data_IF_142744892112
#
_entry.id   IF_142744892112
#
_cell.length_a   1.000
_cell.length_b   1.000
_cell.length_c   1.000
_cell.angle_alpha   90.00
_cell.angle_beta   90.00
_cell.angle_gamma   90.00
#
_symmetry.space_group_name_H-M   'P 1'
#
loop_
_entity.id
_entity.type
_entity.pdbx_description
1 polymer ?
#
# COMPACT_ATOMS: atom_id res chain seq x y z
N UNK A 1 -32.57 19.18 7.12
CA UNK A 1 -31.02 19.22 8.09
C UNK A 1 -31.00 19.24 9.19
N UNK A 2 -31.91 18.74 9.87
CA UNK A 2 -31.97 18.20 11.13
C UNK A 2 -31.14 16.68 11.35
N UNK A 3 -31.48 15.88 10.45
CA UNK A 3 -31.03 14.40 10.28
C UNK A 3 -29.76 14.35 10.25
N UNK A 4 -28.86 14.92 9.33
CA UNK A 4 -27.66 14.47 8.76
C UNK A 4 -26.87 15.22 10.44
N UNK A 5 -27.33 16.45 11.15
CA UNK A 5 -26.51 17.04 11.97
C UNK A 5 -26.84 15.79 13.04
N UNK A 6 -27.71 15.04 13.29
CA UNK A 6 -27.87 14.19 14.84
C UNK A 6 -26.97 13.15 13.88
N UNK A 7 -26.58 12.32 13.13
CA UNK A 7 -25.64 11.50 12.37
C UNK A 7 -24.57 11.84 12.50
N UNK A 8 -24.20 13.41 12.55
CA UNK A 8 -22.72 13.85 12.34
C UNK A 8 -22.41 13.41 13.91
N UNK A 9 -23.53 14.07 15.10
CA UNK A 9 -23.06 14.21 16.08
C UNK A 9 -23.04 12.92 16.98
N UNK A 10 -23.61 11.94 16.53
CA UNK A 10 -23.93 10.37 16.65
C UNK A 10 -22.57 9.63 16.74
N UNK A 11 -22.19 10.40 15.65
CA UNK A 11 -20.79 9.51 15.10
C UNK A 11 -19.71 9.73 15.74
N UNK A 12 -19.75 11.72 15.93
CA UNK A 12 -18.66 12.13 17.02
C UNK A 12 -18.73 11.38 18.42
N UNK A 13 -19.85 11.73 18.59
CA UNK A 13 -19.68 10.46 20.10
C UNK A 13 -19.43 9.47 20.11
N UNK A 14 -19.75 8.40 19.44
CA UNK A 14 -19.37 6.79 19.20
C UNK A 14 -17.14 6.93 19.00
N UNK A 15 -17.03 7.96 18.13
CA UNK A 15 -15.70 8.28 18.18
C UNK A 15 -14.86 8.50 18.86
N UNK A 16 -15.43 9.22 20.21
CA UNK A 16 -14.53 9.62 21.28
C UNK A 16 -14.73 8.47 22.15
N UNK A 17 -16.02 6.99 22.48
CA UNK A 17 -16.38 6.20 23.14
C UNK A 17 -15.18 5.17 22.85
N UNK A 18 -14.85 4.95 21.51
CA UNK A 18 -14.11 4.02 20.90
C UNK A 18 -12.85 4.71 20.84
N UNK A 19 -12.19 5.57 21.11
CA UNK A 19 -11.15 6.11 21.37
C UNK A 19 -10.51 6.21 22.71
N UNK A 20 -12.13 6.66 23.57
CA UNK A 20 -11.32 6.55 25.19
C UNK A 20 -11.52 4.78 25.66
N UNK A 21 -12.18 3.79 24.75
CA UNK A 21 -11.45 2.39 25.26
C UNK A 21 -10.97 2.15 24.78
N UNK A 22 -9.94 2.57 23.84
CA UNK A 22 -8.65 1.93 23.19
C UNK A 22 -7.69 2.08 24.46
N UNK A 23 -7.96 4.02 24.43
CA UNK A 23 -6.93 4.58 25.71
C UNK A 23 -7.00 3.63 27.16
N UNK A 24 -8.53 3.29 27.34
CA UNK A 24 -8.89 2.29 28.60
C UNK A 24 -8.06 0.68 28.44
N UNK A 25 -7.70 0.33 27.26
CA UNK A 25 -7.39 -0.97 27.57
C UNK A 25 -6.11 -0.64 27.54
N UNK A 26 -6.02 -0.51 28.82
CA UNK A 26 -4.05 -0.37 29.09
C UNK A 26 -3.82 -1.70 29.79
N UNK A 27 -4.29 -2.61 29.54
CA UNK A 27 -3.56 -4.11 28.64
C UNK A 27 -2.46 -4.35 28.50
N UNK A 28 -2.24 -3.75 27.42
CA UNK A 28 -1.29 -4.01 26.58
C UNK A 28 0.47 -3.29 27.22
N UNK A 29 0.20 -2.90 28.68
CA UNK A 29 1.06 -2.34 29.43
C UNK A 29 2.00 -2.94 30.45
N UNK A 30 0.71 -3.75 30.92
CA UNK A 30 1.54 -4.73 32.45
C UNK A 30 2.06 -5.93 31.74
N UNK A 31 1.38 -6.53 30.39
CA UNK A 31 2.23 -7.75 30.21
C UNK A 31 3.51 -7.40 29.44
N UNK A 32 3.54 -6.20 28.99
CA UNK A 32 5.03 -5.95 28.44
C UNK A 32 6.27 -4.94 29.24
N UNK A 33 5.61 -4.91 30.68
CA UNK A 33 6.93 -4.70 31.71
C UNK A 33 7.15 -6.41 32.04
N UNK A 34 7.30 -7.50 31.59
CA UNK A 34 7.93 -8.60 32.37
C UNK A 34 8.90 -8.76 31.18
N UNK A 35 9.11 -8.08 30.01
CA UNK A 35 10.17 -8.67 29.18
C UNK A 35 11.55 -7.52 29.16
N UNK A 36 11.46 -6.72 29.92
CA UNK A 36 12.44 -5.56 29.60
C UNK A 36 12.72 -5.46 30.68
N UNK A 37 14.22 -5.32 31.10
CA UNK A 37 14.66 -5.28 32.39
C UNK A 37 14.62 -3.77 32.67
N UNK A 38 16.03 -3.34 33.76
CA UNK A 38 15.39 -2.06 33.94
C UNK A 38 15.76 -0.91 33.24
N UNK A 39 14.88 -0.13 32.77
CA UNK A 39 15.32 0.84 32.01
C UNK A 39 13.93 1.79 32.25
N UNK A 40 13.87 2.57 32.69
CA UNK A 40 12.54 3.45 33.18
C UNK A 40 11.86 4.04 31.91
N UNK A 41 11.36 3.99 31.09
CA UNK A 41 10.30 3.83 30.12
C UNK A 41 9.36 4.01 29.36
N UNK A 42 8.64 3.82 30.45
CA UNK A 42 6.86 3.81 31.01
C UNK A 42 6.34 5.01 30.41
N UNK A 43 7.11 6.46 30.31
CA UNK A 43 6.22 7.17 29.82
C UNK A 43 6.71 7.26 28.23
N UNK A 44 7.71 6.72 27.68
CA UNK A 44 7.66 6.66 25.80
C UNK A 44 6.58 6.84 25.42
N UNK A 45 6.31 5.66 25.56
CA UNK A 45 4.97 4.87 24.54
C UNK A 45 4.18 5.51 24.52
N UNK A 46 3.29 6.37 25.47
CA UNK A 46 2.09 6.72 25.40
C UNK A 46 2.33 8.08 24.61
N UNK A 47 3.73 8.73 24.72
CA UNK A 47 4.35 9.89 23.90
C UNK A 47 4.24 9.34 22.79
N UNK A 48 4.59 8.26 22.62
CA UNK A 48 4.76 7.35 20.77
C UNK A 48 3.35 7.68 20.24
N UNK A 49 2.71 7.35 21.10
CA UNK A 49 0.89 7.75 20.15
C UNK A 49 0.55 9.38 20.04
N UNK A 50 0.79 10.31 20.50
CA UNK A 50 1.05 11.55 20.29
C UNK A 50 2.11 12.17 19.02
N UNK A 51 3.12 10.83 18.81
CA UNK A 51 4.14 11.06 17.60
C UNK A 51 3.52 10.74 16.60
N UNK A 52 2.42 9.73 16.60
CA UNK A 52 2.30 9.23 14.95
C UNK A 52 1.36 10.48 14.33
N UNK A 53 0.36 11.44 15.05
CA UNK A 53 -0.30 12.02 14.43
C UNK A 53 -0.26 13.33 15.01
N UNK A 54 0.82 14.12 15.11
CA UNK A 54 1.25 15.52 15.60
C UNK A 54 -0.33 15.96 15.45
N UNK A 55 -0.70 16.30 16.29
CA UNK A 55 -2.18 17.83 16.24
C UNK A 55 -0.79 19.26 15.59
N UNK A 56 -1.30 18.87 14.17
CA UNK A 56 -0.54 20.02 13.60
C UNK A 56 -0.54 21.37 14.10
N UNK A 57 0.49 21.59 14.50
CA UNK A 57 0.81 22.84 15.54
C UNK A 57 1.50 23.73 14.19
N UNK A 58 2.67 23.21 12.58
CA UNK A 58 2.39 24.09 11.66
C UNK A 58 2.72 22.74 10.57
N UNK A 59 1.34 23.43 9.89
CA UNK A 59 1.50 22.86 8.37
C UNK A 59 1.69 24.18 7.54
N UNK A 60 2.94 23.88 6.97
CA UNK A 60 3.84 24.75 5.81
C UNK A 60 2.31 24.24 4.41
N UNK A 61 1.61 23.83 4.38
CA UNK A 61 0.66 23.47 2.99
C UNK A 61 -0.30 23.36 3.91
N UNK A 62 -1.71 23.69 2.43
CA UNK A 62 -2.95 24.30 2.61
C UNK A 62 -3.34 22.70 3.43
N UNK A 63 -2.79 21.52 2.95
CA UNK A 63 -3.50 20.17 3.61
C UNK A 63 -2.57 19.62 4.06
N UNK A 64 -2.54 19.30 5.35
CA UNK A 64 -1.53 18.28 6.15
C UNK A 64 -2.42 16.94 6.60
N UNK A 65 -2.41 15.69 6.11
CA UNK A 65 -2.85 14.59 6.64
C UNK A 65 -2.59 13.93 7.77
N UNK A 66 -1.45 13.72 8.05
CA UNK A 66 -0.39 13.00 9.08
C UNK A 66 0.70 13.69 9.31
N UNK A 67 0.41 13.99 10.33
CA UNK A 67 1.38 15.12 11.22
C UNK A 67 1.61 16.38 10.34
N UNK A 68 2.77 16.66 10.20
CA UNK A 68 3.33 17.93 9.31
C UNK A 68 3.51 17.49 7.83
N UNK A 69 3.50 16.32 7.09
CA UNK A 69 3.54 15.64 5.57
C UNK A 69 2.58 16.32 5.06
N UNK A 70 2.68 16.52 4.14
CA UNK A 70 1.61 16.70 3.04
C UNK A 70 1.26 15.53 2.19
N UNK A 71 -0.37 15.76 2.29
CA UNK A 71 -1.24 14.26 1.59
C UNK A 71 -2.42 14.78 0.36
N UNK A 72 -1.93 14.59 -0.70
CA UNK A 72 -2.68 15.16 -1.84
C UNK A 72 -4.46 14.94 -1.26
N UNK A 73 -5.17 15.04 -1.75
CA UNK A 73 -6.81 14.30 -2.03
C UNK A 73 -6.79 13.21 -2.47
N UNK A 74 -7.17 12.19 -1.62
CA UNK A 74 -7.50 11.22 -2.02
C UNK A 74 -8.50 10.87 -3.24
N UNK A 75 -8.16 10.36 -4.49
CA UNK A 75 -9.08 10.01 -5.66
C UNK A 75 -9.02 8.53 -5.82
N UNK A 76 -9.77 8.47 -6.31
CA UNK A 76 -10.35 6.59 -6.80
C UNK A 76 -10.84 6.12 -5.52
N UNK A 77 -10.86 4.14 -6.01
CA UNK A 77 -10.61 3.39 -5.28
C UNK A 77 -9.56 3.07 -4.37
N UNK A 78 -9.63 3.08 -3.29
CA UNK A 78 -8.59 2.47 -2.17
C UNK A 78 -8.69 0.95 -1.60
N UNK A 79 -7.51 0.45 -1.65
CA UNK A 79 -7.90 -0.92 -0.95
C UNK A 79 -7.09 -0.99 0.24
N UNK A 80 -7.27 -1.07 1.31
CA UNK A 80 -7.05 -1.57 2.80
C UNK A 80 -6.63 -2.70 2.82
N UNK A 81 -5.29 -3.11 3.02
CA UNK A 81 -4.52 -4.52 3.54
C UNK A 81 -4.01 -4.89 4.49
N UNK A 82 -3.39 -5.76 5.00
CA UNK A 82 -3.27 -6.39 6.10
C UNK A 82 -3.69 -6.01 7.18
N UNK A 83 -3.22 -5.17 8.32
CA UNK A 83 -3.80 -4.62 9.47
C UNK A 83 -5.00 -4.39 9.48
N UNK A 84 -5.35 -3.83 8.57
CA UNK A 84 -7.11 -3.21 8.20
C UNK A 84 -7.95 -4.30 7.66
N UNK A 85 -7.32 -4.58 7.08
CA UNK A 85 -8.30 -6.48 6.44
C UNK A 85 -8.42 -7.02 7.66
N UNK A 86 -7.28 -7.42 8.18
CA UNK A 86 -7.16 -8.39 9.85
C UNK A 86 -8.39 -7.81 10.54
N UNK A 87 -8.24 -6.59 10.68
CA UNK A 87 -8.97 -6.08 11.86
C UNK A 87 -10.59 -5.86 11.58
N UNK A 88 -10.82 -5.50 10.10
CA UNK A 88 -11.96 -5.23 9.65
C UNK A 88 -12.46 -6.99 9.62
N UNK A 89 -11.96 -7.78 9.08
CA UNK A 89 -12.20 -9.45 9.00
C UNK A 89 -12.57 -9.89 10.56
N UNK A 90 -11.62 -9.37 11.14
CA UNK A 90 -12.21 -9.61 13.43
C UNK A 90 -13.04 -9.48 13.29
N UNK A 91 -13.84 -8.63 13.37
CA UNK A 91 -15.46 -7.55 13.57
C UNK A 91 -16.26 -8.36 12.86
N UNK A 92 -16.21 -9.24 11.65
CA UNK A 92 -16.66 -9.91 10.90
C UNK A 92 -17.35 -8.95 9.47
N UNK A 93 -16.83 -8.09 9.09
CA UNK A 93 -17.10 -7.64 8.33
C UNK A 93 -16.50 -7.49 7.16
N UNK A 94 -17.35 -7.41 5.74
CA UNK A 94 -17.44 -7.72 4.20
C UNK A 94 -16.15 -6.34 4.03
N UNK A 95 -15.53 -6.91 3.00
CA UNK A 95 -14.73 -6.04 2.25
C UNK A 95 -15.26 -4.84 1.56
N UNK A 96 -16.22 -4.08 1.71
CA UNK A 96 -17.65 -3.18 1.00
C UNK A 96 -17.78 -2.72 2.22
N UNK A 97 -17.84 -3.04 3.69
CA UNK A 97 -18.36 -2.54 4.74
C UNK A 97 -17.62 -1.11 5.37
N UNK A 98 -18.95 0.49 6.01
CA UNK A 98 -17.97 1.14 5.82
C UNK A 98 -17.04 1.33 7.41
N UNK A 99 -16.64 3.01 7.56
CA UNK A 99 -15.75 3.13 8.71
C UNK A 99 -17.14 2.79 9.87
N UNK A 100 -18.27 3.42 9.69
CA UNK A 100 -18.80 3.44 10.43
C UNK A 100 -19.67 2.11 10.84
N UNK A 101 -19.17 1.29 10.25
CA UNK A 101 -19.55 -0.21 10.83
C UNK A 101 -18.57 -0.56 11.88
N UNK A 102 -17.27 -0.82 11.51
CA UNK A 102 -16.34 -0.42 12.39
C UNK A 102 -15.81 0.26 13.77
N UNK A 103 -16.13 1.43 13.21
CA UNK A 103 -16.65 1.89 14.81
C UNK A 103 -17.32 1.26 15.65
N UNK A 104 -18.57 1.36 15.35
CA UNK A 104 -20.23 0.40 15.95
C UNK A 104 -19.00 -0.97 16.45
N UNK A 105 -18.42 -1.49 15.38
CA UNK A 105 -17.60 -2.96 16.18
C UNK A 105 -16.56 -3.02 17.25
N UNK A 106 -15.65 -1.96 16.60
CA UNK A 106 -14.92 -1.31 17.85
C UNK A 106 -15.44 -0.99 19.28
N UNK A 107 -16.57 -0.40 19.01
CA UNK A 107 -17.20 0.50 20.37
C UNK A 107 -17.87 -0.43 21.16
N UNK A 108 -18.75 -1.27 20.17
CA UNK A 108 -18.75 -2.59 21.44
C UNK A 108 -17.89 -3.84 22.10
N UNK A 109 -16.61 -4.13 20.77
CA UNK A 109 -15.83 -4.90 21.59
C UNK A 109 -14.95 -3.94 22.69
N UNK A 110 -14.40 -2.77 22.72
CA UNK A 110 -13.94 -2.11 23.69
C UNK A 110 -14.66 -1.94 25.19
N UNK A 111 -15.69 -1.70 25.20
CA UNK A 111 -16.69 -1.72 25.66
C UNK A 111 -17.02 -2.99 26.84
N UNK A 112 -16.62 -4.31 26.12
CA UNK A 112 -17.19 -5.00 26.59
C UNK A 112 -15.61 -5.48 27.94
N UNK A 113 -16.21 -6.48 29.11
CA UNK A 113 -15.47 -7.17 29.62
C UNK A 113 -14.30 -8.02 29.76
N UNK A 114 -12.94 -8.10 29.67
CA UNK A 114 -11.97 -8.78 29.39
C UNK A 114 -12.29 -10.53 29.67
N UNK A 115 -12.94 -10.92 30.64
CA UNK A 115 -13.07 -12.49 30.82
C UNK A 115 -14.35 -12.87 30.00
N UNK A 116 -15.35 -11.67 29.67
CA UNK A 116 -16.38 -12.40 28.62
C UNK A 116 -15.58 -11.81 26.92
N UNK A 117 -14.64 -11.40 26.77
CA UNK A 117 -14.15 -11.01 25.77
C UNK A 117 -13.32 -12.61 25.26
N UNK A 118 -12.03 -13.02 26.40
CA UNK A 118 -11.59 -13.93 26.85
C UNK A 118 -12.88 -15.43 26.28
N UNK A 119 -13.84 -15.70 27.09
CA UNK A 119 -14.71 -16.65 26.87
C UNK A 119 -15.42 -16.84 24.71
N UNK A 120 -15.30 -15.55 24.23
CA UNK A 120 -15.70 -15.43 23.03
C UNK A 120 -14.98 -15.62 22.07
N UNK A 121 -13.37 -15.10 22.37
CA UNK A 121 -13.13 -15.22 21.36
C UNK A 121 -11.80 -16.82 21.90
N UNK A 122 -12.16 -17.64 22.38
CA UNK A 122 -11.24 -18.77 22.73
C UNK A 122 -10.13 -19.08 21.30
N UNK A 123 -10.43 -18.72 20.27
CA UNK A 123 -9.40 -19.16 19.42
C UNK A 123 -8.85 -18.05 18.73
N UNK A 124 -8.66 -17.12 19.34
CA UNK A 124 -7.64 -15.74 18.90
C UNK A 124 -6.66 -15.37 20.41
N UNK A 125 -5.73 -16.12 19.92
CA UNK A 125 -4.75 -15.85 21.21
C UNK A 125 -4.59 -14.09 22.32
N UNK A 126 -4.61 -13.91 23.47
CA UNK A 126 -4.78 -13.35 23.80
C UNK A 126 -3.88 -11.78 23.39
N UNK A 127 -2.82 -12.16 23.27
CA UNK A 127 -2.17 -10.68 22.63
C UNK A 127 -2.44 -10.12 21.67
N UNK A 128 -3.08 -10.93 20.63
CA UNK A 128 -3.40 -10.52 19.72
C UNK A 128 -5.38 -9.85 19.67
N UNK A 129 -6.17 -10.49 20.49
CA UNK A 129 -7.10 -10.10 21.23
C UNK A 129 -7.34 -8.31 22.19
N UNK A 130 -5.90 -8.46 22.53
CA UNK A 130 -5.31 -7.12 23.40
C UNK A 130 -5.35 -6.30 21.98
N UNK A 131 -5.15 -6.32 21.10
CA UNK A 131 -4.25 -5.24 20.02
C UNK A 131 -5.84 -4.48 18.91
N UNK A 132 -6.70 -5.76 19.14
CA UNK A 132 -8.13 -5.24 18.38
C UNK A 132 -9.20 -3.91 18.85
N UNK A 133 -9.08 -3.84 20.44
CA UNK A 133 -9.56 -2.12 20.58
C UNK A 133 -8.65 -1.12 19.81
N UNK A 134 -7.38 -1.33 20.51
CA UNK A 134 -6.49 -0.19 19.28
C UNK A 134 -6.61 0.01 18.14
N UNK A 135 -6.49 -1.25 17.67
CA UNK A 135 -6.69 -1.16 15.62
C UNK A 135 -7.25 -0.72 15.12
N UNK A 136 -8.59 -1.02 15.76
CA UNK A 136 -10.16 -0.28 15.04
C UNK A 136 -10.31 1.54 15.81
N UNK A 137 -9.65 1.79 16.51
CA UNK A 137 -9.49 3.10 16.75
C UNK A 137 -8.76 3.92 16.32
N UNK A 138 -7.70 2.97 15.63
CA UNK A 138 -6.51 3.50 14.88
C UNK A 138 -6.85 3.81 13.34
N UNK A 139 -7.20 3.00 13.22
CA UNK A 139 -8.03 2.47 11.53
C UNK A 139 -8.98 3.85 11.40
N UNK A 140 -9.82 4.34 12.44
CA UNK A 140 -10.41 5.35 12.03
C UNK A 140 -9.82 6.24 12.16
N UNK A 141 -9.02 6.87 13.18
CA UNK A 141 -8.24 7.96 13.26
C UNK A 141 -7.39 8.12 11.99
N UNK A 142 -6.90 7.58 11.49
CA UNK A 142 -5.97 7.57 10.29
C UNK A 142 -7.13 7.96 8.80
N UNK A 143 -7.66 6.83 8.78
CA UNK A 143 -8.71 6.87 7.44
C UNK A 143 -9.61 7.88 7.24
N UNK A 144 -10.90 8.25 8.63
CA UNK A 144 -11.55 9.86 8.74
C UNK A 144 -10.82 11.08 8.91
N UNK A 145 -9.96 11.24 10.63
CA UNK A 145 -9.39 11.93 10.68
C UNK A 145 -8.49 12.63 10.20
N UNK A 146 -7.22 11.81 10.00
CA UNK A 146 -6.20 12.26 9.34
C UNK A 146 -6.45 12.65 7.50
N UNK A 147 -7.20 11.90 7.12
CA UNK A 147 -6.73 11.22 5.73
C UNK A 147 -8.39 12.02 4.69
N UNK A 148 -9.07 12.09 5.95
CA UNK A 148 -10.63 12.80 5.41
C UNK A 148 -11.52 11.67 4.62
N UNK A 149 -11.54 10.70 4.84
CA UNK A 149 -12.17 9.81 4.20
C UNK A 149 -13.82 9.62 4.97
N UNK A 150 -15.06 10.35 4.15
CA UNK A 150 -16.06 10.19 4.92
C UNK A 150 -16.39 8.69 5.62
N UNK A 151 -17.48 8.54 6.48
CA UNK A 151 -17.80 7.67 7.71
C UNK A 151 -18.32 6.51 6.76
N UNK A 152 -19.08 7.01 5.58
CA UNK A 152 -20.15 6.19 4.64
C UNK A 152 -19.25 6.31 3.17
N UNK A 153 -18.59 6.02 3.31
CA UNK A 153 -17.87 5.98 1.76
C UNK A 153 -17.06 4.54 1.07
N UNK A 154 -17.66 4.63 -0.25
CA UNK A 154 -17.58 3.78 -0.29
C UNK A 154 -16.61 3.13 -1.42
N UNK A 155 -15.46 4.37 -1.13
CA UNK A 155 -14.09 4.29 -2.02
C UNK A 155 -13.02 3.23 -1.13
N UNK A 156 -13.42 2.81 0.09
CA UNK A 156 -12.35 2.05 0.98
C UNK A 156 -12.52 0.44 0.50
N UNK A 157 -11.53 -0.41 0.26
CA UNK A 157 -11.95 -2.02 0.39
C UNK A 157 -10.87 -2.66 0.89
N UNK A 158 -11.68 -3.39 2.06
CA UNK A 158 -10.83 -4.05 2.73
C UNK A 158 -10.55 -5.36 1.99
N UNK A 159 -9.45 -5.96 2.07
CA UNK A 159 -8.60 -6.71 1.28
C UNK A 159 -7.33 -7.28 1.16
N UNK A 160 -6.71 -8.55 1.70
CA UNK A 160 -4.95 -8.77 1.12
C UNK A 160 -5.34 -9.43 0.15
N UNK A 161 -5.61 -9.77 -0.99
CA UNK A 161 -5.98 -10.39 -2.19
C UNK A 161 -6.81 -10.00 -3.21
N UNK A 162 -6.55 -9.81 -4.91
CA UNK A 162 -7.77 -9.52 -5.98
C UNK A 162 -7.16 -10.81 -6.73
N UNK A 163 -8.06 -11.55 -7.05
CA UNK A 163 -8.28 -12.99 -7.26
C UNK A 163 -7.65 -13.76 -5.93
N UNK A 164 -6.91 -14.37 -6.96
CA UNK A 164 -5.73 -15.63 -6.04
C UNK A 164 -4.56 -14.73 -5.93
N UNK A 165 -4.42 -13.64 -6.31
CA UNK A 165 -3.01 -13.03 -5.76
C UNK A 165 -2.84 -12.51 -4.40
N UNK A 166 -1.85 -12.50 -3.50
CA UNK A 166 -1.97 -11.56 -2.62
C UNK A 166 -1.63 -10.12 -3.06
N UNK A 167 -1.90 -9.49 -2.17
CA UNK A 167 -1.48 -8.15 -1.83
C UNK A 167 -0.25 -7.89 -1.17
N UNK A 168 1.14 -7.59 -1.60
CA UNK A 168 2.56 -7.68 -1.22
C UNK A 168 3.46 -6.40 -1.51
N UNK A 169 4.00 -5.59 -0.96
CA UNK A 169 5.09 -5.07 -0.96
C UNK A 169 5.94 -5.71 -2.12
N UNK A 170 6.01 -7.00 -1.20
CA UNK A 170 7.17 -7.61 -1.82
C UNK A 170 7.25 -8.69 -3.52
N UNK A 171 5.74 -8.09 -3.78
CA UNK A 171 5.49 -9.06 -5.54
C UNK A 171 5.62 -8.02 -5.99
N UNK A 172 4.96 -6.66 -5.25
CA UNK A 172 5.48 -5.21 -6.51
C UNK A 172 7.28 -5.09 -6.67
N UNK A 173 7.71 -5.23 -5.76
CA UNK A 173 9.54 -5.24 -5.59
C UNK A 173 9.78 -6.09 -6.82
N UNK A 174 9.25 -7.51 -6.62
CA UNK A 174 9.72 -8.39 -7.93
C UNK A 174 9.16 -8.08 -9.03
N UNK A 175 8.14 -7.55 -9.33
CA UNK A 175 7.22 -7.56 -10.93
C UNK A 175 8.03 -5.95 -11.28
N UNK A 176 8.75 -5.15 -10.74
CA UNK A 176 9.61 -3.62 -10.52
C UNK A 176 10.82 -4.10 -11.52
N UNK A 177 11.82 -5.07 -9.92
CA UNK A 177 12.99 -5.81 -10.94
C UNK A 177 13.12 -6.72 -12.42
N UNK A 178 12.08 -7.13 -12.42
CA UNK A 178 11.75 -8.58 -13.61
C UNK A 178 11.68 -7.38 -14.58
N UNK A 179 10.63 -6.56 -14.63
CA UNK A 179 10.29 -5.75 -15.94
C UNK A 179 11.20 -4.44 -15.82
N UNK A 180 12.39 -4.43 -14.91
CA UNK A 180 13.71 -3.43 -15.41
C UNK A 180 14.47 -4.71 -16.10
N UNK A 181 14.97 -6.10 -15.61
CA UNK A 181 15.68 -6.67 -16.15
C UNK A 181 15.49 -6.93 -17.46
N UNK A 182 13.76 -6.85 -17.96
CA UNK A 182 13.51 -7.48 -19.63
C UNK A 182 13.70 -5.83 -20.15
N UNK A 183 13.40 -4.69 -19.78
CA UNK A 183 13.96 -3.21 -20.43
C UNK A 183 15.02 -3.33 -20.69
N UNK A 184 16.47 -3.49 -19.91
CA UNK A 184 17.55 -3.85 -20.09
C UNK A 184 18.38 -5.02 -21.38
N UNK A 185 17.56 -6.05 -21.33
CA UNK A 185 17.33 -7.09 -22.65
C UNK A 185 17.00 -6.83 -23.64
N UNK A 186 17.55 -5.69 -24.82
CA UNK A 186 16.82 -5.69 -26.00
C UNK A 186 16.32 -6.91 -26.80
N UNK A 187 14.64 -7.26 -27.02
CA UNK A 187 14.53 -8.12 -27.98
C UNK A 187 15.73 -8.83 -28.56
N UNK A 188 16.36 -10.08 -28.50
CA UNK A 188 17.57 -10.58 -28.65
C UNK A 188 16.98 -11.29 -30.46
N UNK A 189 15.68 -11.11 -30.86
CA UNK A 189 15.27 -11.24 -32.00
C UNK A 189 15.70 -9.85 -32.77
N UNK A 190 15.44 -8.60 -32.03
CA UNK A 190 15.46 -7.63 -32.68
C UNK A 190 17.09 -7.06 -32.94
N UNK A 191 18.20 -7.47 -32.09
CA UNK A 191 19.58 -7.46 -32.20
C UNK A 191 20.08 -8.28 -33.18
N UNK A 192 19.21 -9.98 -32.91
CA UNK A 192 20.07 -10.96 -34.56
C UNK A 192 19.48 -9.99 -35.29
N UNK A 193 18.18 -9.40 -36.18
CA UNK A 193 17.81 -9.04 -37.06
C UNK A 193 18.59 -7.99 -37.83
N UNK A 194 18.97 -6.93 -37.02
CA UNK A 194 19.72 -5.84 -37.07
C UNK A 194 21.33 -6.46 -37.48
N UNK A 195 22.35 -7.35 -36.77
CA UNK A 195 23.23 -8.41 -37.07
C UNK A 195 23.29 -9.05 -38.51
N UNK A 196 22.23 -9.67 -38.90
CA UNK A 196 21.84 -9.87 -40.25
C UNK A 196 21.68 -8.85 -41.26
N UNK A 197 21.06 -7.89 -40.88
CA UNK A 197 20.46 -6.89 -42.13
C UNK A 197 22.17 -6.28 -42.48
N UNK A 198 22.82 -6.08 -41.48
CA UNK A 198 24.42 -5.16 -41.57
C UNK A 198 24.95 -6.25 -42.01
N UNK A 199 25.17 -7.81 -41.66
CA UNK A 199 26.07 -8.85 -42.72
C UNK A 199 25.40 -8.66 -44.57
N UNK A 200 24.17 -8.94 -44.61
CA UNK A 200 23.53 -8.99 -46.08
C UNK A 200 24.16 -7.60 -46.68
N UNK A 201 23.79 -6.47 -45.96
CA UNK A 201 24.11 -5.05 -46.63
C UNK A 201 26.09 -5.16 -47.17
N UNK A 202 26.85 -5.41 -46.25
CA UNK A 202 27.97 -5.63 -46.48
C UNK A 202 28.38 -6.26 -47.62
N UNK A 203 28.12 -7.56 -47.60
CA UNK A 203 28.56 -8.54 -48.30
C UNK A 203 27.97 -8.22 -49.81
N UNK A 204 26.40 -7.46 -49.68
CA UNK A 204 26.24 -6.82 -51.50
C UNK A 204 26.98 -6.02 -51.81
N UNK A 205 27.33 -4.96 -50.69
CA UNK A 205 28.24 -3.71 -51.07
C UNK A 205 29.64 -4.41 -52.22
N UNK A 206 30.01 -5.88 -51.18
CA UNK A 206 31.23 -6.06 -51.77
C UNK A 206 31.07 -6.84 -52.97
N UNK A 207 30.09 -7.62 -53.27
CA UNK A 207 29.96 -8.26 -54.60
C UNK A 207 29.56 -6.83 -55.45
N UNK A 208 28.72 -5.76 -55.26
CA UNK A 208 28.97 -4.91 -56.21
C UNK A 208 30.35 -4.10 -56.34
N UNK A 209 31.27 -4.50 -55.56
CA UNK A 209 32.51 -3.56 -55.77
C UNK A 209 32.75 -4.74 -57.02
N UNK A 210 33.42 -6.02 -56.29
CA UNK A 210 33.42 -7.16 -57.39
C UNK A 210 33.41 -7.14 -58.57
N UNK A 211 32.07 -6.94 -58.92
CA UNK A 211 31.31 -6.81 -60.02
C UNK A 211 32.04 -5.75 -61.36
N UNK A 212 31.99 -4.62 -60.30
CA UNK A 212 32.44 -3.39 -61.21
C UNK A 212 33.96 -3.19 -61.44
N UNK A 213 34.45 -3.66 -60.45
CA UNK A 213 35.97 -4.28 -61.19
C UNK A 213 36.51 -5.41 -61.89
N UNK A 214 35.28 -6.17 -62.14
CA UNK A 214 35.00 -7.43 -63.32
C UNK A 214 35.20 -6.45 -64.46
N UNK A 215 33.66 -5.88 -64.75
CA UNK A 215 33.20 -5.52 -65.63
C UNK A 215 34.59 -3.92 -66.40
N UNK A 216 35.03 -3.22 -65.18
CA UNK A 216 36.00 -2.49 -65.84
C UNK A 216 37.21 -3.14 -66.25
N UNK A 217 37.81 -4.17 -65.94
CA UNK A 217 38.72 -5.03 -66.31
C UNK A 217 38.66 -5.55 -67.38
N UNK A 218 37.58 -5.86 -67.80
CA UNK A 218 36.90 -7.00 -68.81
C UNK A 218 36.64 -5.47 -70.16
N UNK A 219 36.48 -4.60 -69.26
CA UNK A 219 36.33 -3.03 -70.68
C UNK A 219 37.92 -2.57 -70.99
N UNK A 220 38.37 -2.32 -70.35
CA UNK A 220 39.80 -1.84 -70.08
C UNK A 220 40.71 -3.10 -71.54
N UNK A 221 40.68 -4.55 -71.29
CA UNK A 221 40.75 -5.30 -72.57
C UNK A 221 39.70 -5.38 -73.57
N UNK A 222 39.15 -4.29 -73.96
CA UNK A 222 38.46 -4.56 -75.45
C UNK A 222 39.43 -3.13 -75.95
N UNK A 223 40.68 -2.90 -75.77
CA UNK A 223 41.37 -2.23 -76.99
C UNK A 223 40.35 -1.91 -78.37
N UNK A 224 40.10 -1.40 -78.92
CA UNK A 224 39.57 -1.19 -80.73
C UNK A 224 39.62 -2.29 -81.67
N UNK A 225 39.87 -3.66 -81.50
CA UNK A 225 39.67 -3.91 -83.30
C UNK A 225 38.84 -3.06 -84.32
N UNK A 226 40.02 -2.37 -84.71
CA UNK A 226 39.68 -1.76 -86.06
C UNK A 226 39.80 -2.06 -87.20
#
# INVERSE_FOLDING_TARGET
>A
MGERREIESSGRARRRSLIAGACRSEMLLDEMAELTGPFAGTLEYVVLMGIFIPFADRCSYKNCGIGSAFVPKLHGKLIATENFFHTSKFFGLGPSSFLSDLILAGEQFCEEDWSELKRKYIAVEEEDLLRYCFSSSYIVALLHDSLGIAMNDTRVMFANQVGEVPLDWALGAFIMQKTAEAAIHPDWNAVIILAILSHLRSIFVLASFITFLGWFALNRRRPQLK
#
